data_IF_239918037000
#
_entry.id   IF_239918037000
#
_cell.length_a   1.000
_cell.length_b   1.000
_cell.length_c   1.000
_cell.angle_alpha   90.00
_cell.angle_beta   90.00
_cell.angle_gamma   90.00
#
_symmetry.space_group_name_H-M   'P 1'
#
loop_
_entity.id
_entity.type
_entity.pdbx_description
1 polymer ?
#
# COMPACT_ATOMS: atom_id res chain seq x y z
N UNK A 1 -6.20 -33.34 -3.36
CA UNK A 1 -6.42 -32.10 -2.60
C UNK A 1 -5.66 -30.85 -3.35
N UNK A 2 -6.05 -29.66 -3.93
CA UNK A 2 -5.42 -28.36 -4.35
C UNK A 2 -3.93 -28.51 -3.62
N UNK A 3 -2.64 -28.01 -3.79
CA UNK A 3 -1.80 -27.56 -2.97
C UNK A 3 -1.20 -26.37 -3.23
N UNK A 4 -0.94 -25.60 -2.48
CA UNK A 4 -0.82 -23.97 -2.23
C UNK A 4 1.44 -23.87 -2.00
N UNK A 5 1.50 -23.02 -2.64
CA UNK A 5 3.43 -22.48 -2.06
C UNK A 5 3.17 -21.64 -1.47
N UNK A 6 4.13 -21.62 -0.81
CA UNK A 6 4.23 -19.98 -0.45
C UNK A 6 3.98 -19.01 -0.77
N UNK A 7 3.94 -18.59 -1.78
CA UNK A 7 3.78 -17.65 -2.73
C UNK A 7 2.59 -17.72 -3.42
N UNK A 8 1.52 -18.63 -2.84
CA UNK A 8 -0.05 -18.46 -3.06
C UNK A 8 -0.61 -19.82 -4.66
N UNK A 9 0.50 -20.16 -5.56
CA UNK A 9 0.09 -20.94 -6.65
C UNK A 9 -0.61 -21.91 -6.08
N UNK A 10 -1.71 -22.14 -7.03
CA UNK A 10 -2.39 -23.15 -6.71
C UNK A 10 -2.15 -24.46 -7.99
N UNK A 11 -1.89 -25.16 -7.25
CA UNK A 11 -1.87 -26.72 -8.04
C UNK A 11 -2.82 -27.76 -7.35
N UNK A 12 -3.40 -28.57 -8.22
CA UNK A 12 -4.34 -29.19 -8.42
C UNK A 12 -4.54 -30.66 -7.67
N UNK A 13 -3.05 -30.47 -7.50
CA UNK A 13 -2.34 -31.86 -7.14
C UNK A 13 -0.82 -31.77 -7.10
N UNK A 14 -0.26 -32.66 -6.10
CA UNK A 14 1.20 -32.71 -5.70
C UNK A 14 2.07 -32.68 -7.34
N UNK A 15 1.64 -33.83 -8.09
CA UNK A 15 2.21 -34.28 -9.13
C UNK A 15 2.29 -33.38 -9.96
N UNK A 16 1.40 -32.23 -10.35
CA UNK A 16 1.59 -31.39 -11.16
C UNK A 16 2.67 -30.09 -10.83
N UNK A 17 2.14 -29.71 -9.44
CA UNK A 17 3.47 -28.93 -8.85
C UNK A 17 4.92 -29.23 -8.78
N UNK A 18 4.94 -30.43 -8.63
CA UNK A 18 6.19 -31.41 -9.57
C UNK A 18 6.66 -30.99 -10.98
N UNK A 19 6.12 -31.56 -11.57
CA UNK A 19 5.73 -31.46 -12.67
C UNK A 19 6.05 -29.76 -13.43
N UNK A 20 5.53 -28.69 -12.55
CA UNK A 20 5.75 -27.50 -13.06
C UNK A 20 6.92 -26.95 -12.42
N UNK A 21 7.42 -27.40 -10.75
CA UNK A 21 8.53 -27.43 -10.57
C UNK A 21 10.00 -28.07 -11.45
N UNK A 22 10.20 -29.03 -11.94
CA UNK A 22 10.74 -30.20 -12.94
C UNK A 22 11.33 -29.43 -14.12
N UNK A 23 9.79 -28.58 -14.70
CA UNK A 23 10.12 -27.80 -15.95
C UNK A 23 10.51 -26.50 -15.98
N UNK A 24 10.52 -25.63 -14.82
CA UNK A 24 11.03 -24.77 -15.03
C UNK A 24 11.95 -24.53 -13.94
N UNK A 25 12.93 -25.58 -13.48
CA UNK A 25 14.09 -25.57 -13.23
C UNK A 25 15.13 -26.27 -13.79
N UNK A 26 14.75 -26.82 -14.86
CA UNK A 26 15.81 -27.71 -16.32
C UNK A 26 15.53 -27.38 -17.81
N UNK A 27 14.65 -25.81 -17.64
CA UNK A 27 14.75 -24.85 -18.93
C UNK A 27 15.27 -23.92 -18.95
N UNK A 28 16.62 -23.51 -19.93
CA UNK A 28 17.01 -22.26 -19.64
C UNK A 28 16.30 -21.20 -20.38
N UNK A 29 14.85 -21.40 -20.64
CA UNK A 29 13.69 -20.67 -20.96
C UNK A 29 12.47 -20.58 -20.08
N UNK A 30 12.58 -19.37 -18.90
CA UNK A 30 12.53 -19.56 -17.81
C UNK A 30 10.97 -18.87 -17.23
N UNK A 31 10.29 -19.46 -16.58
CA UNK A 31 9.30 -18.48 -15.44
C UNK A 31 7.89 -18.80 -16.43
N UNK A 32 7.93 -18.49 -17.88
CA UNK A 32 6.67 -18.47 -18.52
C UNK A 32 6.80 -17.20 -19.61
N UNK A 33 6.35 -16.66 -20.82
CA UNK A 33 6.63 -15.58 -21.26
C UNK A 33 6.03 -14.29 -20.77
N UNK A 34 5.26 -14.48 -20.20
CA UNK A 34 5.00 -13.10 -18.98
C UNK A 34 5.85 -12.50 -18.45
N UNK A 35 6.33 -13.14 -17.65
CA UNK A 35 7.51 -13.22 -16.65
C UNK A 35 8.65 -12.33 -17.49
N UNK A 36 9.07 -13.13 -18.46
CA UNK A 36 10.13 -12.35 -19.73
C UNK A 36 9.80 -11.68 -19.65
N UNK A 37 8.90 -10.78 -20.41
CA UNK A 37 7.92 -9.65 -20.58
C UNK A 37 7.63 -8.48 -19.40
N UNK A 38 7.44 -9.62 -18.18
CA UNK A 38 7.37 -8.19 -16.99
C UNK A 38 9.28 -7.80 -16.61
N UNK A 39 10.12 -8.98 -16.36
CA UNK A 39 11.31 -8.55 -16.39
C UNK A 39 12.21 -7.73 -17.77
N UNK A 40 11.59 -7.45 -18.85
CA UNK A 40 11.82 -7.20 -20.05
C UNK A 40 12.00 -5.14 -19.79
N UNK A 41 10.71 -5.06 -18.79
CA UNK A 41 10.63 -3.64 -18.90
C UNK A 41 11.34 -2.97 -18.00
N UNK A 42 12.42 -2.88 -19.04
CA UNK A 42 13.50 -1.58 -18.63
C UNK A 42 13.42 -0.06 -17.91
N UNK A 43 12.10 0.40 -17.80
CA UNK A 43 11.58 2.04 -17.61
C UNK A 43 11.39 1.38 -15.61
N UNK A 44 10.98 0.61 -15.40
CA UNK A 44 10.97 -0.03 -13.51
C UNK A 44 12.41 -0.61 -13.33
N UNK A 45 13.40 -1.15 -13.93
CA UNK A 45 14.55 -1.14 -13.20
C UNK A 45 15.54 -0.23 -13.64
N UNK A 46 15.89 0.79 -14.65
CA UNK A 46 16.07 2.32 -14.60
C UNK A 46 15.49 3.29 -13.66
N UNK A 47 13.67 2.78 -13.61
CA UNK A 47 13.38 3.41 -12.84
C UNK A 47 14.13 3.40 -11.08
N UNK A 48 13.23 4.01 -10.41
CA UNK A 48 13.99 3.85 -8.79
C UNK A 48 13.59 2.90 -7.84
N UNK A 49 12.63 1.32 -8.90
CA UNK A 49 12.26 0.32 -8.20
C UNK A 49 12.42 -0.38 -8.54
N UNK A 50 12.78 -1.89 -7.44
CA UNK A 50 12.95 -3.10 -7.77
C UNK A 50 12.12 -4.35 -7.70
N UNK A 51 11.80 -4.89 -9.51
CA UNK A 51 10.83 -5.67 -9.21
C UNK A 51 11.43 -7.44 -8.85
N UNK A 52 10.18 -7.81 -8.22
CA UNK A 52 10.21 -8.98 -7.71
C UNK A 52 8.72 -9.71 -8.04
N UNK A 53 8.47 -10.69 -8.85
CA UNK A 53 7.95 -11.24 -9.37
C UNK A 53 7.39 -12.75 -8.90
N UNK A 54 6.65 -12.87 -8.38
CA UNK A 54 6.04 -14.70 -8.37
C UNK A 54 4.65 -15.35 -8.75
N UNK A 55 4.84 -16.54 -8.82
CA UNK A 55 3.35 -16.85 -8.83
C UNK A 55 2.58 -17.09 -10.52
N UNK A 56 4.11 -16.95 -11.55
CA UNK A 56 3.92 -16.40 -12.94
C UNK A 56 3.20 -17.85 -13.70
N UNK A 57 1.82 -17.66 -13.85
CA UNK A 57 1.49 -18.39 -15.27
C UNK A 57 0.44 -17.37 -15.61
N UNK A 58 -0.05 -17.49 -16.81
CA UNK A 58 -1.11 -16.73 -17.86
C UNK A 58 -2.04 -15.84 -17.27
N UNK A 59 -2.41 -16.28 -16.13
CA UNK A 59 -3.48 -15.81 -15.08
C UNK A 59 -3.48 -15.12 -13.96
N UNK A 60 -2.37 -16.33 -13.42
CA UNK A 60 -2.05 -15.93 -11.91
C UNK A 60 -0.68 -14.95 -11.93
N UNK A 61 -0.54 -14.53 -11.32
CA UNK A 61 0.73 -13.58 -10.56
C UNK A 61 0.76 -12.61 -9.40
N UNK A 62 2.14 -12.59 -8.99
CA UNK A 62 2.18 -11.46 -7.93
C UNK A 62 3.42 -10.66 -8.38
N UNK A 63 3.18 -9.61 -8.33
CA UNK A 63 4.24 -8.33 -8.53
C UNK A 63 4.09 -7.55 -7.57
N UNK A 64 5.17 -7.38 -6.96
CA UNK A 64 5.62 -6.55 -5.59
C UNK A 64 7.11 -5.62 -6.66
N UNK A 65 6.71 -4.09 -6.62
CA UNK A 65 8.20 -3.15 -6.72
C UNK A 65 8.14 -2.45 -5.60
N UNK A 66 9.42 -2.14 -5.28
CA UNK A 66 9.84 -1.27 -4.15
C UNK A 66 11.03 -0.38 -4.71
N UNK A 67 10.27 1.08 -4.37
CA UNK A 67 11.41 1.97 -4.31
C UNK A 67 11.86 3.11 -3.21
N UNK A 68 12.73 2.52 -2.67
CA UNK A 68 13.42 3.02 -1.09
C UNK A 68 14.39 3.91 -1.20
N UNK A 69 13.95 5.63 -0.66
CA UNK A 69 14.16 6.14 -0.85
C UNK A 69 15.25 7.27 0.53
N UNK A 70 16.33 6.25 0.66
CA UNK A 70 17.33 5.95 1.84
C UNK A 70 17.53 8.01 2.31
N UNK A 71 17.90 8.58 1.73
CA UNK A 71 18.04 10.19 2.26
C UNK A 71 16.44 10.98 2.81
N UNK A 72 15.33 10.58 1.88
CA UNK A 72 14.37 11.18 2.35
C UNK A 72 13.54 10.29 3.05
N UNK A 73 13.53 9.06 3.74
CA UNK A 73 12.98 8.32 4.32
C UNK A 73 11.44 7.81 4.31
N UNK A 74 11.53 8.00 2.87
CA UNK A 74 10.14 8.06 2.09
C UNK A 74 10.39 6.53 1.32
N UNK A 75 9.56 5.38 1.72
CA UNK A 75 9.60 4.00 1.00
C UNK A 75 7.82 4.24 -0.20
N UNK A 76 8.28 3.64 -1.18
CA UNK A 76 7.24 3.48 -2.18
C UNK A 76 6.68 2.64 -2.52
N UNK A 77 6.01 1.72 -3.16
CA UNK A 77 5.54 -0.12 -3.08
C UNK A 77 4.41 0.19 -3.63
N UNK A 78 4.35 -0.97 -5.14
CA UNK A 78 3.46 -0.71 -5.93
C UNK A 78 3.24 -3.00 -5.94
N UNK A 79 2.16 -3.48 -5.32
CA UNK A 79 1.93 -4.85 -5.12
C UNK A 79 0.56 -5.12 -5.75
N UNK A 80 0.58 -5.69 -6.87
CA UNK A 80 -0.39 -6.66 -7.46
C UNK A 80 -0.62 -8.06 -7.51
N UNK A 81 -1.87 -8.53 -6.95
CA UNK A 81 -2.13 -9.69 -6.81
C UNK A 81 -3.22 -10.70 -7.29
N UNK A 82 -3.04 -11.31 -8.86
CA UNK A 82 -4.48 -11.75 -9.35
C UNK A 82 -4.53 -13.59 -9.43
N UNK A 83 -4.47 -13.68 -7.88
CA UNK A 83 -4.13 -15.34 -7.86
C UNK A 83 -5.96 -15.29 -7.65
N UNK A 84 -6.68 -15.99 -7.97
CA UNK A 84 -8.12 -16.74 -8.06
C UNK A 84 -8.27 -16.22 -9.69
N UNK A 85 -7.75 -15.41 -10.17
CA UNK A 85 -8.04 -14.88 -12.10
C UNK A 85 -8.61 -16.13 -12.42
N UNK A 86 -9.18 -16.11 -13.69
CA UNK A 86 -9.56 -16.87 -14.28
C UNK A 86 -9.23 -16.89 -15.64
N UNK A 87 -8.46 -15.94 -16.01
CA UNK A 87 -8.64 -15.14 -17.70
C UNK A 87 -7.50 -15.19 -17.56
N UNK A 88 -6.70 -15.54 -18.73
CA UNK A 88 -5.34 -14.70 -19.09
C UNK A 88 -5.06 -13.11 -19.23
N UNK A 89 -3.95 -13.07 -17.99
CA UNK A 89 -3.38 -11.55 -18.38
C UNK A 89 -3.22 -11.12 -19.64
N UNK A 90 -3.63 -10.03 -20.04
CA UNK A 90 -3.09 -9.40 -20.98
C UNK A 90 -1.73 -8.09 -20.74
N UNK A 91 -0.43 -8.45 -20.99
CA UNK A 91 0.63 -8.03 -20.93
C UNK A 91 0.33 -6.36 -20.74
N UNK A 92 0.15 -5.90 -21.93
CA UNK A 92 0.13 -4.31 -21.95
C UNK A 92 -0.98 -3.54 -20.89
N UNK A 93 -2.12 -4.69 -20.90
CA UNK A 93 -3.14 -3.94 -20.01
C UNK A 93 -2.28 -4.43 -18.37
N UNK A 94 -1.73 -5.23 -18.25
CA UNK A 94 -1.30 -5.21 -16.43
C UNK A 94 -0.14 -4.32 -16.62
N UNK A 95 0.82 -3.97 -17.32
CA UNK A 95 1.66 -3.11 -17.65
C UNK A 95 0.84 -1.82 -17.17
N UNK A 96 0.11 -1.16 -18.21
CA UNK A 96 -0.68 -0.04 -17.89
C UNK A 96 -1.22 -0.02 -16.96
N UNK A 97 -1.64 -0.26 -16.09
CA UNK A 97 -2.10 -0.81 -14.38
C UNK A 97 -1.29 -0.63 -13.55
N UNK A 98 0.21 -1.32 -13.97
CA UNK A 98 0.97 -1.15 -12.99
C UNK A 98 1.86 0.23 -13.12
N UNK A 99 2.21 0.73 -14.16
CA UNK A 99 2.79 1.87 -14.79
C UNK A 99 1.70 2.91 -13.88
N UNK A 100 0.36 2.93 -14.12
CA UNK A 100 -0.40 3.95 -13.49
C UNK A 100 -0.74 3.76 -12.01
N UNK A 101 -0.67 2.51 -10.96
CA UNK A 101 0.02 2.26 -9.29
C UNK A 101 1.61 2.97 -8.94
N UNK A 102 2.56 2.72 -10.26
CA UNK A 102 3.36 3.69 -9.32
C UNK A 102 2.99 5.00 -9.94
N UNK A 103 2.44 5.71 -10.82
CA UNK A 103 2.01 7.13 -10.75
C UNK A 103 1.45 7.18 -9.48
N UNK A 104 0.44 6.83 -9.45
CA UNK A 104 -0.12 6.88 -7.85
C UNK A 104 0.68 7.00 -6.42
N UNK A 105 1.34 6.10 -6.65
CA UNK A 105 1.78 5.60 -5.30
C UNK A 105 3.31 7.12 -5.64
N UNK A 106 3.95 7.58 -6.66
CA UNK A 106 5.01 8.50 -6.39
C UNK A 106 4.43 10.00 -6.33
N UNK A 107 2.92 10.28 -6.69
CA UNK A 107 1.56 11.66 -6.61
C UNK A 107 2.06 11.37 -5.01
N UNK A 108 1.18 10.15 -4.61
CA UNK A 108 0.61 10.35 -3.09
C UNK A 108 1.65 10.50 -2.29
N UNK A 109 2.83 9.83 -2.78
CA UNK A 109 4.43 9.82 -1.84
C UNK A 109 4.80 11.61 -1.47
N UNK A 110 4.50 12.38 -2.25
CA UNK A 110 4.96 13.96 -2.73
C UNK A 110 4.36 14.71 -1.66
N UNK A 111 3.02 14.24 -2.00
CA UNK A 111 2.05 14.93 -1.26
C UNK A 111 1.65 14.64 0.31
N UNK A 112 1.88 13.52 -0.01
CA UNK A 112 1.47 12.48 1.81
C UNK A 112 2.90 13.31 2.62
N UNK A 113 4.16 13.47 1.97
CA UNK A 113 5.36 13.82 2.81
C UNK A 113 4.97 14.98 3.03
N UNK A 114 4.85 16.00 2.33
CA UNK A 114 4.52 17.49 2.11
C UNK A 114 3.48 17.64 3.02
N UNK A 115 2.42 17.52 3.61
CA UNK A 115 1.92 17.07 4.26
C UNK A 115 1.75 17.13 5.77
N UNK A 116 2.74 16.16 5.72
CA UNK A 116 3.38 15.42 7.22
C UNK A 116 4.12 16.40 7.49
N UNK A 117 5.17 17.57 6.80
CA UNK A 117 6.15 18.04 7.44
C UNK A 117 5.15 19.50 7.52
N UNK A 118 4.37 19.80 6.74
CA UNK A 118 3.60 20.68 7.49
C UNK A 118 2.37 20.29 8.78
N UNK A 119 2.13 19.54 9.32
CA UNK A 119 1.48 18.98 10.68
C UNK A 119 2.71 18.87 11.30
N UNK A 120 3.95 18.59 11.30
CA UNK A 120 4.88 18.49 12.04
C UNK A 120 5.38 19.72 12.58
N UNK A 121 5.20 20.79 11.43
CA UNK A 121 5.99 22.12 11.81
C UNK A 121 4.41 22.74 12.44
N UNK A 122 3.21 22.64 12.22
CA UNK A 122 2.25 23.26 13.00
C UNK A 122 1.72 22.30 14.26
N UNK A 123 2.25 21.62 14.69
CA UNK A 123 2.47 20.73 16.18
C UNK A 123 3.55 21.90 16.79
N UNK A 124 4.78 21.82 16.54
CA UNK A 124 5.95 22.57 16.87
C UNK A 124 5.16 24.50 17.08
N UNK A 125 4.51 24.80 16.49
CA UNK A 125 3.94 26.24 16.61
C UNK A 125 3.41 26.02 17.38
N UNK A 126 2.73 24.91 18.21
CA UNK A 126 1.57 25.13 19.16
C UNK A 126 0.38 24.85 18.62
N UNK A 127 0.22 24.39 17.78
CA UNK A 127 -1.57 24.54 16.49
C UNK A 127 -1.75 22.95 17.72
N UNK A 128 -3.07 23.32 18.49
CA UNK A 128 -4.13 22.19 19.53
C UNK A 128 -4.62 21.31 19.00
N UNK A 129 -5.52 21.80 16.98
CA UNK A 129 -6.01 20.78 16.59
C UNK A 129 -5.01 19.20 16.46
N UNK A 130 -3.57 19.47 16.52
CA UNK A 130 -2.93 18.27 16.33
C UNK A 130 -2.82 17.13 17.58
N UNK A 131 -2.46 16.02 17.58
CA UNK A 131 -1.79 15.12 18.32
C UNK A 131 -0.18 15.34 18.38
N UNK A 132 0.32 15.54 19.14
CA UNK A 132 1.44 16.10 19.13
C UNK A 132 3.09 14.99 19.55
N UNK A 133 2.17 13.68 19.84
CA UNK A 133 3.25 12.45 20.34
C UNK A 133 2.98 11.88 19.58
N UNK A 134 2.17 11.48 18.86
CA UNK A 134 2.36 10.69 17.57
C UNK A 134 3.96 10.05 16.83
N UNK A 135 4.74 11.49 17.04
CA UNK A 135 6.34 10.69 16.29
C UNK A 135 6.72 11.72 17.18
N UNK A 136 8.10 11.32 17.50
CA UNK A 136 8.57 11.81 18.69
C UNK A 136 9.69 12.74 17.87
N UNK A 137 9.93 12.33 16.78
CA UNK A 137 10.85 13.64 15.91
C UNK A 137 10.40 13.85 14.48
N UNK A 138 10.30 14.33 13.47
CA UNK A 138 10.49 14.62 12.00
C UNK A 138 11.65 13.62 11.19
N UNK A 139 13.05 13.50 12.67
CA UNK A 139 14.16 12.73 11.99
C UNK A 139 14.06 11.15 12.37
N UNK A 140 12.99 10.77 13.33
CA UNK A 140 12.52 9.26 13.31
C UNK A 140 11.57 9.13 12.47
N UNK A 141 10.76 9.57 11.07
CA UNK A 141 9.49 9.56 10.78
C UNK A 141 10.01 8.91 9.14
N UNK A 142 9.36 7.65 8.99
CA UNK A 142 9.21 6.91 8.13
C UNK A 142 8.16 6.50 7.45
N UNK A 143 7.89 7.60 5.99
CA UNK A 143 6.72 7.57 5.23
C UNK A 143 7.31 6.60 4.15
N UNK A 144 5.84 5.05 4.48
CA UNK A 144 5.57 4.35 3.14
C UNK A 144 3.79 4.87 2.72
N UNK A 145 4.50 4.53 1.52
CA UNK A 145 3.38 4.32 0.40
C UNK A 145 2.52 3.50 -0.59
N UNK A 146 1.81 2.96 -0.63
CA UNK A 146 1.87 1.62 -0.97
C UNK A 146 0.59 1.48 -2.04
N UNK A 147 0.32 0.97 -3.25
CA UNK A 147 -0.14 0.78 -3.95
C UNK A 147 -0.11 -0.83 -3.96
N UNK A 148 -1.92 -1.09 -3.67
CA UNK A 148 -1.82 -2.56 -3.02
C UNK A 148 -3.25 -2.63 -4.22
N UNK A 149 -2.97 -4.06 -5.03
CA UNK A 149 -4.22 -3.91 -5.97
C UNK A 149 -4.67 -5.64 -5.97
N UNK A 150 -5.30 -5.97 -5.80
CA UNK A 150 -6.28 -7.12 -6.29
C UNK A 150 -7.16 -7.26 -7.44
N UNK A 151 -7.77 -8.45 -7.77
CA UNK A 151 -8.77 -8.86 -8.62
C UNK A 151 -10.03 -7.72 -8.43
N UNK A 152 -10.37 -7.51 -7.37
CA UNK A 152 -11.93 -7.16 -6.58
C UNK A 152 -11.43 -5.90 -6.33
N UNK A 153 -10.62 -5.24 -5.59
CA UNK A 153 -10.51 -4.05 -5.18
C UNK A 153 -8.85 -3.15 -5.09
N UNK A 154 -9.05 -1.96 -5.43
CA UNK A 154 -7.35 -1.69 -5.03
C UNK A 154 -7.69 -0.14 -4.16
N UNK A 155 -6.18 -0.03 -3.51
CA UNK A 155 -5.98 1.06 -2.58
C UNK A 155 -5.03 1.60 -2.88
N UNK A 156 -4.47 2.83 -2.17
CA UNK A 156 -3.03 3.29 -1.67
C UNK A 156 -3.16 3.38 -0.55
N UNK A 157 -2.26 2.89 -0.01
CA UNK A 157 -1.77 2.74 1.58
C UNK A 157 -1.24 3.84 2.13
N UNK A 158 -1.12 4.46 2.91
CA UNK A 158 -0.40 5.75 3.72
C UNK A 158 0.14 5.29 5.22
N UNK A 159 1.38 4.61 5.55
CA UNK A 159 1.65 4.08 6.49
C UNK A 159 2.95 5.15 7.39
N UNK A 160 2.50 5.67 8.24
CA UNK A 160 3.80 6.63 9.37
C UNK A 160 4.55 5.90 9.83
N UNK A 161 5.69 5.44 10.01
CA UNK A 161 6.16 4.81 11.24
C UNK A 161 7.07 5.43 12.32
N UNK A 162 6.71 5.37 13.43
CA UNK A 162 8.56 6.38 14.08
C UNK A 162 9.11 4.85 14.28
N UNK A 163 10.66 5.37 13.89
CA UNK A 163 11.14 4.39 14.16
C UNK A 163 11.94 4.06 15.66
N UNK A 164 11.56 5.25 16.11
CA UNK A 164 12.06 4.98 17.89
C UNK A 164 11.29 4.19 18.70
N UNK A 165 9.79 4.29 18.36
CA UNK A 165 8.78 3.68 19.11
C UNK A 165 8.22 1.89 18.21
N UNK A 166 9.11 2.17 17.19
CA UNK A 166 8.28 1.28 16.15
C UNK A 166 6.70 0.97 15.89
N UNK A 167 5.80 2.03 16.03
CA UNK A 167 4.46 2.66 16.19
C UNK A 167 4.02 2.72 14.59
N UNK A 168 3.33 2.32 13.72
CA UNK A 168 2.89 2.47 12.85
C UNK A 168 1.23 2.97 12.69
N UNK A 169 0.73 4.00 12.15
CA UNK A 169 0.00 4.54 11.54
C UNK A 169 -0.45 4.45 10.60
N UNK A 170 -1.50 3.55 9.59
CA UNK A 170 -1.51 3.61 8.47
C UNK A 170 -3.36 3.93 8.38
N UNK A 171 -3.69 4.22 7.03
CA UNK A 171 -4.93 5.14 6.40
C UNK A 171 -4.76 4.16 4.79
N UNK A 172 -6.10 3.97 4.59
CA UNK A 172 -6.02 3.61 3.19
C UNK A 172 -6.90 4.31 2.28
N UNK A 173 -6.53 4.51 1.02
CA UNK A 173 -7.44 5.67 0.06
C UNK A 173 -7.96 4.17 -1.13
N UNK A 174 -8.92 4.44 -1.67
CA UNK A 174 -9.74 3.24 -2.41
C UNK A 174 -9.19 3.85 -3.93
N UNK A 175 -8.68 2.81 -4.82
CA UNK A 175 -8.04 3.56 -5.98
C UNK A 175 -9.25 3.12 -7.08
N UNK A 176 -9.20 3.70 -7.96
CA UNK A 176 -10.28 3.14 -9.29
C UNK A 176 -9.51 1.94 -9.75
N UNK A 177 -10.65 1.52 -10.95
CA UNK A 177 -9.76 0.01 -11.97
C UNK A 177 -8.84 0.35 -12.53
N UNK A 178 -8.41 1.79 -12.92
CA UNK A 178 -7.00 1.85 -13.54
C UNK A 178 -6.00 2.24 -12.40
N UNK A 179 -5.89 1.81 -10.73
CA UNK A 179 -5.56 2.40 -9.92
C UNK A 179 -5.24 3.84 -9.67
N UNK A 180 -5.72 4.76 -10.25
CA UNK A 180 -5.61 6.42 -9.60
C UNK A 180 -6.11 6.61 -8.85
N UNK A 181 -6.01 7.38 -8.07
CA UNK A 181 -6.22 7.67 -7.02
C UNK A 181 -6.83 9.34 -6.77
N UNK A 182 -8.22 10.25 -6.16
CA UNK A 182 -8.09 10.92 -5.77
C UNK A 182 -6.79 11.69 -4.68
N UNK A 183 -6.40 12.55 -4.96
CA UNK A 183 -5.05 13.72 -4.74
C UNK A 183 -5.91 14.12 -3.30
N UNK A 184 -7.03 14.56 -3.51
CA UNK A 184 -7.60 15.58 -1.90
C UNK A 184 -7.76 14.52 -1.09
N UNK A 185 -7.83 13.11 -1.35
CA UNK A 185 -8.09 12.03 -0.30
C UNK A 185 -6.94 12.21 0.53
N UNK A 186 -5.61 12.43 -0.07
CA UNK A 186 -4.03 11.43 0.28
C UNK A 186 -3.90 12.42 1.40
N UNK A 187 -4.16 14.18 0.90
CA UNK A 187 -3.90 15.01 2.56
C UNK A 187 -4.85 14.84 3.81
N UNK A 188 -6.07 14.66 3.36
CA UNK A 188 -7.02 14.13 4.32
C UNK A 188 -6.83 12.67 5.14
N UNK A 189 -6.05 11.62 4.31
CA UNK A 189 -5.94 10.53 5.04
C UNK A 189 -4.59 10.81 5.99
N UNK A 190 -3.53 11.36 5.78
CA UNK A 190 -2.69 11.97 6.46
C UNK A 190 -3.11 12.89 7.66
N UNK A 191 -3.93 13.75 7.15
CA UNK A 191 -4.07 14.60 8.07
C UNK A 191 -5.04 13.79 9.22
N UNK A 192 -6.09 12.93 9.31
CA UNK A 192 -6.90 12.16 10.13
C UNK A 192 -5.85 11.44 11.14
N UNK A 193 -4.88 10.98 10.81
CA UNK A 193 -3.36 10.45 12.02
C UNK A 193 -3.58 11.39 12.71
N UNK A 194 -3.23 12.93 12.64
CA UNK A 194 -3.07 13.85 13.91
C UNK A 194 -3.87 14.28 14.08
N UNK A 195 -5.20 14.38 13.90
CA UNK A 195 -6.20 15.20 14.39
C UNK A 195 -6.16 14.39 15.88
N UNK A 196 -7.01 15.71 16.81
CA UNK A 196 -7.36 14.95 18.15
C UNK A 196 -8.99 15.11 18.35
N UNK A 197 -9.47 15.57 17.44
CA UNK A 197 -11.19 15.46 17.02
C UNK A 197 -11.42 15.28 15.76
N UNK A 198 -12.26 14.83 15.13
CA UNK A 198 -13.38 14.29 13.99
C UNK A 198 -14.58 14.60 14.32
N UNK A 199 -15.23 15.56 12.77
CA UNK A 199 -16.51 15.91 13.31
C UNK A 199 -17.68 15.73 11.81
N UNK A 200 -18.22 14.64 11.82
CA UNK A 200 -19.01 14.10 10.03
C UNK A 200 -19.57 12.73 10.73
N UNK A 201 -20.61 12.07 9.80
CA UNK A 201 -21.47 11.08 9.51
C UNK A 201 -21.26 10.00 9.78
N UNK A 202 -21.67 8.65 10.74
CA UNK A 202 -21.08 7.82 10.89
C UNK A 202 -21.57 7.33 9.67
N UNK A 203 -21.15 6.24 8.84
CA UNK A 203 -21.40 5.23 8.14
C UNK A 203 -22.24 3.75 8.06
N UNK A 204 -22.24 3.42 9.24
CA UNK A 204 -22.41 2.59 9.95
C UNK A 204 -21.46 1.06 9.73
N UNK A 205 -20.67 0.65 8.82
CA UNK A 205 -19.69 -0.08 8.33
C UNK A 205 -18.90 -0.58 9.42
N UNK A 206 -18.00 0.19 9.47
CA UNK A 206 -16.74 1.00 10.53
C UNK A 206 -16.85 2.02 11.69
N UNK A 207 -15.84 2.34 12.79
CA UNK A 207 -15.84 3.66 13.32
C UNK A 207 -15.40 4.49 12.21
N UNK A 208 -15.98 4.78 11.25
CA UNK A 208 -15.61 6.17 10.37
C UNK A 208 -16.39 7.18 10.77
N UNK A 209 -15.71 8.57 10.17
CA UNK A 209 -16.00 9.58 10.39
C UNK A 209 -16.39 10.53 8.80
N UNK A 210 -17.12 10.28 8.05
CA UNK A 210 -17.19 11.00 6.76
C UNK A 210 -15.90 9.98 6.05
N UNK A 211 -15.79 8.80 5.88
CA UNK A 211 -14.88 7.77 5.21
C UNK A 211 -13.62 7.65 5.66
N UNK A 212 -13.50 8.44 7.25
CA UNK A 212 -12.26 8.19 7.63
C UNK A 212 -11.95 7.38 8.94
N UNK A 213 -11.10 6.51 9.29
CA UNK A 213 -11.13 5.32 10.23
C UNK A 213 -10.94 6.57 11.61
N UNK A 214 -11.54 6.42 12.42
CA UNK A 214 -11.26 6.82 13.82
C UNK A 214 -10.59 5.93 14.52
N UNK A 215 -9.94 4.79 14.35
CA UNK A 215 -9.51 4.04 14.68
C UNK A 215 -8.04 4.71 15.53
N UNK A 216 -7.29 5.70 14.93
CA UNK A 216 -5.82 6.28 15.29
C UNK A 216 -6.41 7.60 17.09
N UNK A 217 -7.72 7.63 16.73
CA UNK A 217 -8.01 8.42 17.71
C UNK A 217 -8.48 7.38 19.31
N UNK A 218 -9.28 6.65 18.99
CA UNK A 218 -9.44 5.46 19.78
C UNK A 218 -8.66 5.09 20.36
N UNK A 219 -7.10 4.36 19.84
CA UNK A 219 -6.12 4.16 19.76
C UNK A 219 -5.29 4.91 20.81
N UNK A 220 -5.24 6.10 20.36
CA UNK A 220 -4.65 7.13 21.60
C UNK A 220 -5.02 7.69 22.64
N UNK A 221 -6.59 7.23 23.22
CA UNK A 221 -7.14 7.89 23.86
C UNK A 221 -6.90 6.52 24.74
N UNK A 222 -7.02 5.34 23.85
CA UNK A 222 -6.91 3.45 25.15
C UNK A 222 -5.22 4.04 25.41
N UNK A 223 -4.41 4.40 24.75
CA UNK A 223 -2.84 4.39 25.34
C UNK A 223 -2.50 5.13 26.64
N UNK A 224 -3.35 6.21 26.35
CA UNK A 224 -3.34 7.79 27.09
C UNK A 224 -4.20 7.63 28.40
N UNK A 225 -5.06 6.38 28.14
CA UNK A 225 -6.18 6.49 28.98
C UNK A 225 -6.73 7.77 29.66
N UNK A 226 -7.08 8.43 28.23
CA UNK A 226 -8.29 9.48 28.12
C UNK A 226 -9.56 8.65 27.82
N UNK A 227 -10.75 9.71 28.52
CA UNK A 227 -12.06 9.64 28.11
C UNK A 227 -12.12 9.91 27.05
N UNK A 228 -13.32 9.13 26.13
CA UNK A 228 -13.55 9.40 24.20
C UNK A 228 -14.90 9.67 24.73
N UNK A 229 -15.37 11.00 24.10
CA UNK A 229 -16.64 11.65 23.99
C UNK A 229 -17.28 11.47 22.86
N UNK A 230 -17.84 10.89 22.14
CA UNK A 230 -18.94 10.69 20.95
C UNK A 230 -20.19 11.26 20.77
N UNK A 231 -20.54 12.37 20.90
CA UNK A 231 -21.72 13.25 21.09
C UNK A 231 -22.40 12.61 19.21
N UNK A 232 -23.45 12.70 19.54
CA UNK A 232 -24.54 12.13 18.54
C UNK A 232 -25.46 13.41 18.46
N UNK A 233 -25.41 13.99 17.25
CA UNK A 233 -26.41 15.18 17.07
C UNK A 233 -27.39 15.12 16.01
#
# INVERSE_FOLDING_TARGET
MPVYTNEGLRFDNEQEAIDWFKTTLNTETPIGELYEKLHAVKEWEEGEFDLQATGLNDKEVHIQLDSPSHEGKVFRRVQYNSYGNNEPLEFETLKELIDNMIKSVNVASIIAFDKVIEILEAIKEGNEKYISDRVTSSENLVLTVQAERNMYDGAVVIAITDENTKEQYQDSIPSDEEGRIDIELVEKAVESIFMKQMSGKFNGEEVTVDGYKLQFLLNYAHENEKEVEVKII
#
